data_IF_168262450157
#
_entry.id   IF_168262450157
#
_cell.length_a   1.000
_cell.length_b   1.000
_cell.length_c   1.000
_cell.angle_alpha   90.00
_cell.angle_beta   90.00
_cell.angle_gamma   90.00
#
_symmetry.space_group_name_H-M   'P 1'
#
loop_
_entity.id
_entity.type
_entity.pdbx_description
1 polymer ?
#
# COMPACT_ATOMS: atom_id res chain seq x y z
N UNK A 1 57.42 -77.43 -38.61
CA UNK A 1 56.84 -76.25 -38.13
C UNK A 1 56.57 -74.91 -39.03
N UNK A 2 55.53 -74.88 -39.58
CA UNK A 2 55.54 -74.12 -40.50
C UNK A 2 55.64 -72.71 -39.91
N UNK A 3 56.22 -71.62 -40.23
CA UNK A 3 56.06 -70.26 -39.91
C UNK A 3 55.04 -69.74 -40.69
N UNK A 4 53.87 -69.35 -39.76
CA UNK A 4 52.70 -68.38 -40.30
C UNK A 4 53.52 -67.10 -40.85
N UNK A 5 53.17 -66.63 -42.10
CA UNK A 5 53.52 -65.60 -42.74
C UNK A 5 53.48 -64.56 -42.46
N UNK A 6 53.36 -63.57 -41.57
CA UNK A 6 52.42 -62.59 -40.82
C UNK A 6 52.44 -61.81 -41.75
N UNK A 7 51.22 -61.98 -42.47
CA UNK A 7 50.57 -60.86 -43.19
C UNK A 7 50.45 -59.21 -42.72
N UNK A 8 51.11 -58.63 -43.45
CA UNK A 8 51.01 -57.21 -42.86
C UNK A 8 49.67 -56.06 -43.46
N UNK A 9 49.00 -55.16 -43.30
CA UNK A 9 48.35 -54.23 -43.95
C UNK A 9 48.78 -52.71 -44.08
N UNK A 10 48.29 -52.01 -44.46
CA UNK A 10 48.84 -49.95 -44.25
C UNK A 10 47.46 -49.96 -43.95
N UNK A 11 47.94 -49.12 -43.11
CA UNK A 11 47.01 -47.98 -42.25
C UNK A 11 46.66 -46.91 -43.24
N UNK A 12 45.49 -46.54 -43.64
CA UNK A 12 44.42 -45.73 -45.16
C UNK A 12 44.94 -44.26 -44.61
N UNK A 13 45.12 -43.73 -42.84
CA UNK A 13 45.23 -42.50 -42.29
C UNK A 13 47.27 -42.34 -42.28
N UNK A 14 47.43 -43.01 -42.10
CA UNK A 14 49.16 -42.32 -41.81
C UNK A 14 50.11 -43.24 -42.44
N UNK A 15 49.17 -44.26 -43.19
CA UNK A 15 50.72 -45.17 -44.25
C UNK A 15 51.63 -46.18 -43.42
N UNK A 16 51.14 -46.37 -41.80
CA UNK A 16 52.07 -47.37 -41.68
C UNK A 16 51.52 -48.54 -41.17
N UNK A 17 52.94 -49.62 -41.32
CA UNK A 17 52.55 -50.80 -41.92
C UNK A 17 52.07 -51.39 -40.63
N UNK A 18 50.92 -52.07 -40.59
CA UNK A 18 50.40 -52.69 -39.28
C UNK A 18 50.38 -54.39 -39.67
N UNK A 19 50.01 -55.12 -38.72
CA UNK A 19 49.95 -56.25 -38.47
C UNK A 19 48.04 -56.79 -39.03
N UNK A 20 48.04 -57.45 -40.06
CA UNK A 20 46.48 -57.71 -40.46
C UNK A 20 45.53 -58.35 -38.85
N UNK A 21 46.06 -58.71 -37.97
CA UNK A 21 45.36 -58.88 -36.89
C UNK A 21 44.81 -58.23 -35.86
N UNK A 22 45.87 -56.71 -36.37
CA UNK A 22 46.10 -55.76 -35.03
C UNK A 22 45.68 -54.64 -36.00
N UNK A 23 45.33 -54.69 -37.59
CA UNK A 23 44.69 -53.69 -38.29
C UNK A 23 42.63 -53.55 -37.56
N UNK A 24 42.45 -52.33 -37.18
CA UNK A 24 41.01 -52.55 -37.07
C UNK A 24 40.20 -51.69 -38.18
N UNK A 25 38.86 -52.01 -38.27
CA UNK A 25 38.31 -51.32 -39.39
C UNK A 25 37.03 -50.78 -39.08
N UNK A 26 37.26 -49.08 -39.04
CA UNK A 26 36.20 -48.36 -38.64
C UNK A 26 35.74 -47.53 -40.12
N UNK A 27 34.63 -47.41 -40.25
CA UNK A 27 33.56 -46.46 -41.38
C UNK A 27 34.03 -47.46 -42.70
N UNK A 28 34.44 -48.61 -42.60
CA UNK A 28 35.14 -49.05 -43.78
C UNK A 28 36.97 -48.86 -44.48
N UNK A 29 37.49 -48.24 -43.08
CA UNK A 29 38.89 -47.97 -43.55
C UNK A 29 39.76 -48.52 -42.64
N UNK A 30 40.82 -49.04 -43.00
CA UNK A 30 41.76 -49.98 -42.11
C UNK A 30 42.42 -48.93 -41.61
N UNK A 31 42.06 -48.99 -40.24
CA UNK A 31 43.17 -47.81 -39.35
C UNK A 31 44.46 -49.22 -38.70
N UNK A 32 45.25 -48.18 -37.88
CA UNK A 32 46.18 -48.35 -36.55
C UNK A 32 45.56 -48.01 -35.50
N UNK A 33 45.63 -48.74 -34.20
CA UNK A 33 45.35 -47.84 -33.12
C UNK A 33 45.45 -46.86 -32.68
N UNK A 34 46.57 -45.92 -32.77
CA UNK A 34 46.73 -44.80 -32.55
C UNK A 34 45.63 -43.53 -34.02
N UNK A 35 45.59 -44.26 -34.91
CA UNK A 35 44.27 -43.56 -35.63
C UNK A 35 42.85 -43.49 -35.01
N UNK A 36 42.72 -44.42 -34.65
CA UNK A 36 41.85 -44.73 -34.11
C UNK A 36 41.08 -44.17 -32.65
N UNK A 37 41.66 -44.02 -32.03
CA UNK A 37 42.17 -42.91 -31.01
C UNK A 37 42.56 -41.51 -30.94
N UNK A 38 42.81 -41.34 -31.98
CA UNK A 38 43.15 -39.92 -32.50
C UNK A 38 40.95 -39.52 -33.19
N UNK A 39 40.76 -40.64 -33.48
CA UNK A 39 39.52 -40.31 -34.19
C UNK A 39 38.77 -40.13 -33.33
N UNK A 40 38.02 -41.47 -32.15
CA UNK A 40 37.22 -41.58 -31.52
C UNK A 40 37.50 -40.23 -30.38
N UNK A 41 38.65 -39.58 -29.76
CA UNK A 41 39.07 -38.56 -28.88
C UNK A 41 38.45 -37.49 -29.76
N UNK A 42 38.37 -37.07 -31.11
CA UNK A 42 38.06 -35.77 -31.70
C UNK A 42 36.33 -35.98 -31.50
N UNK A 43 35.65 -37.52 -32.23
CA UNK A 43 34.60 -37.37 -31.90
C UNK A 43 33.65 -37.43 -30.62
N UNK A 44 34.48 -37.98 -29.57
CA UNK A 44 34.31 -38.12 -27.85
C UNK A 44 34.33 -36.08 -27.73
N UNK A 45 34.73 -35.47 -28.69
CA UNK A 45 34.67 -33.87 -28.06
C UNK A 45 33.98 -33.23 -28.73
N UNK A 46 33.89 -33.50 -29.82
CA UNK A 46 32.67 -32.42 -30.71
C UNK A 46 31.36 -33.25 -29.96
N UNK A 47 31.54 -34.63 -29.56
CA UNK A 47 29.85 -34.52 -29.14
C UNK A 47 29.43 -34.03 -27.44
N UNK A 48 31.08 -33.82 -26.69
CA UNK A 48 30.54 -32.90 -25.46
C UNK A 48 30.17 -31.82 -25.97
N UNK A 49 31.39 -31.00 -26.72
CA UNK A 49 30.77 -29.91 -26.89
C UNK A 49 29.18 -29.47 -27.38
N UNK A 50 28.50 -30.39 -28.35
CA UNK A 50 27.19 -30.38 -28.79
C UNK A 50 26.26 -30.17 -27.38
N UNK A 51 26.56 -31.58 -26.41
CA UNK A 51 25.65 -31.67 -25.26
C UNK A 51 26.06 -30.52 -24.40
N UNK A 52 27.06 -29.66 -24.48
CA UNK A 52 26.97 -28.49 -23.42
C UNK A 52 26.27 -27.84 -24.17
N UNK A 53 26.34 -27.09 -25.38
CA UNK A 53 25.73 -26.72 -26.29
C UNK A 53 24.13 -26.39 -25.83
N UNK A 54 23.77 -27.64 -26.46
CA UNK A 54 22.48 -28.18 -25.91
C UNK A 54 21.49 -27.75 -24.63
N UNK A 55 22.66 -27.92 -23.72
CA UNK A 55 22.06 -27.69 -22.32
C UNK A 55 21.97 -26.19 -22.40
N UNK A 56 22.80 -25.48 -22.44
CA UNK A 56 22.75 -23.98 -22.54
C UNK A 56 21.63 -23.69 -23.44
N UNK A 57 20.95 -23.87 -24.50
CA UNK A 57 19.99 -23.55 -25.11
C UNK A 57 18.97 -23.99 -24.34
N UNK A 58 18.42 -25.25 -23.55
CA UNK A 58 17.18 -25.67 -22.67
C UNK A 58 17.25 -24.66 -21.66
N UNK A 59 18.23 -24.33 -20.47
CA UNK A 59 18.62 -23.55 -19.72
C UNK A 59 18.07 -21.93 -20.39
N UNK A 60 18.24 -22.03 -21.41
CA UNK A 60 18.09 -20.27 -22.05
C UNK A 60 15.93 -20.39 -21.97
N UNK A 61 16.18 -21.56 -22.75
CA UNK A 61 14.80 -21.33 -23.03
C UNK A 61 13.75 -22.05 -21.76
N UNK A 62 14.01 -22.54 -20.77
CA UNK A 62 13.32 -22.70 -19.47
C UNK A 62 13.32 -21.73 -18.85
N UNK A 63 14.52 -20.48 -18.58
CA UNK A 63 14.72 -19.33 -18.16
C UNK A 63 13.61 -18.16 -18.84
N UNK A 64 13.61 -18.32 -20.32
CA UNK A 64 12.53 -17.30 -20.88
C UNK A 64 11.01 -17.95 -20.68
N UNK A 65 10.76 -19.30 -20.28
CA UNK A 65 9.39 -19.67 -20.09
C UNK A 65 9.15 -19.42 -18.70
N UNK A 66 9.96 -19.46 -17.83
CA UNK A 66 9.69 -18.84 -16.44
C UNK A 66 9.54 -17.29 -15.95
N UNK A 67 10.26 -16.67 -17.01
CA UNK A 67 10.57 -15.18 -17.20
C UNK A 67 8.49 -14.80 -17.30
N UNK A 68 8.40 -15.47 -18.46
CA UNK A 68 7.40 -14.90 -19.22
C UNK A 68 5.94 -15.16 -17.93
N UNK A 69 5.89 -16.77 -17.73
CA UNK A 69 5.10 -17.22 -16.49
C UNK A 69 4.99 -16.58 -15.40
N UNK A 70 6.42 -16.23 -15.04
CA UNK A 70 6.18 -14.42 -13.78
C UNK A 70 5.32 -13.39 -14.27
N UNK A 71 5.91 -12.83 -15.05
CA UNK A 71 5.18 -11.99 -15.89
C UNK A 71 3.72 -11.99 -16.33
N UNK A 72 3.24 -12.70 -16.55
CA UNK A 72 2.04 -13.27 -16.30
C UNK A 72 1.29 -12.95 -15.14
N UNK A 73 1.84 -13.88 -14.59
CA UNK A 73 0.89 -14.21 -13.15
C UNK A 73 1.03 -12.31 -12.29
N UNK A 74 2.16 -11.80 -12.86
CA UNK A 74 2.28 -10.20 -12.05
C UNK A 74 1.21 -9.29 -12.18
N UNK A 75 0.99 -9.67 -13.92
CA UNK A 75 0.18 -8.60 -14.76
C UNK A 75 -1.68 -8.88 -14.24
N UNK A 76 -1.73 -10.41 -14.06
CA UNK A 76 -3.01 -10.61 -13.69
C UNK A 76 -3.34 -9.58 -12.19
N UNK A 77 -2.03 -10.17 -11.18
CA UNK A 77 -2.55 -9.61 -9.73
C UNK A 77 -2.41 -7.79 -10.01
N UNK A 78 -1.91 -7.25 -10.67
CA UNK A 78 -1.88 -6.05 -10.94
C UNK A 78 -3.32 -5.46 -11.44
N UNK A 79 -3.82 -6.26 -12.12
CA UNK A 79 -5.12 -6.25 -13.12
C UNK A 79 -6.38 -6.46 -11.37
N UNK A 80 -5.73 -7.55 -11.40
CA UNK A 80 -7.19 -7.83 -9.93
C UNK A 80 -7.20 -6.80 -8.48
N UNK A 81 -5.54 -6.03 -8.62
CA UNK A 81 -5.82 -4.91 -7.30
C UNK A 81 -6.28 -4.11 -8.14
N UNK A 82 -5.69 -3.41 -9.32
CA UNK A 82 -6.49 -2.19 -10.06
C UNK A 82 -8.48 -2.74 -9.85
N UNK A 83 -9.23 -3.08 -10.17
CA UNK A 83 -10.18 -3.67 -10.10
C UNK A 83 -10.89 -3.33 -8.32
N UNK A 84 -10.04 -4.06 -7.63
CA UNK A 84 -10.43 -3.99 -5.83
C UNK A 84 -10.56 -2.53 -5.90
N UNK A 85 -9.39 -1.28 -6.31
CA UNK A 85 -9.07 -0.37 -5.79
C UNK A 85 -10.47 0.49 -6.39
N UNK A 86 -10.53 0.67 -7.82
CA UNK A 86 -11.78 0.77 -8.51
C UNK A 86 -13.42 0.89 -7.82
N UNK A 87 -13.36 -0.38 -7.48
CA UNK A 87 -14.92 -0.93 -6.19
C UNK A 87 -14.88 -0.24 -5.00
N UNK A 88 -13.41 -0.22 -4.08
CA UNK A 88 -13.49 0.40 -3.00
C UNK A 88 -13.76 2.27 -3.40
N UNK A 89 -13.12 2.74 -4.48
CA UNK A 89 -13.39 4.42 -4.69
C UNK A 89 -14.40 4.03 -4.92
N UNK A 90 -15.53 3.61 -5.76
CA UNK A 90 -16.72 3.39 -6.28
C UNK A 90 -17.91 3.23 -4.88
N UNK A 91 -17.34 2.86 -4.46
CA UNK A 91 -18.31 2.15 -3.02
C UNK A 91 -18.19 3.62 -1.48
N UNK A 92 -16.83 4.07 -1.82
CA UNK A 92 -16.97 5.05 -0.73
C UNK A 92 -17.47 6.65 -1.89
N UNK A 93 -17.64 6.80 -3.42
CA UNK A 93 -18.13 8.00 -3.82
C UNK A 93 -19.73 7.44 -3.38
N UNK A 94 -20.28 6.46 -3.37
CA UNK A 94 -21.52 6.15 -3.32
C UNK A 94 -21.87 6.35 -1.86
N UNK A 95 -21.13 6.09 -0.79
CA UNK A 95 -21.24 5.97 0.50
C UNK A 95 -20.67 7.58 1.25
N UNK A 96 -20.21 8.12 0.35
CA UNK A 96 -19.93 9.61 0.85
C UNK A 96 -20.92 10.51 1.95
N UNK A 97 -20.59 9.96 3.22
CA UNK A 97 -21.74 10.94 3.92
C UNK A 97 -22.07 12.40 3.24
N UNK A 98 -23.07 12.76 3.62
CA UNK A 98 -23.10 14.31 2.52
C UNK A 98 -22.76 15.48 3.52
N UNK A 99 -22.04 16.10 3.04
CA UNK A 99 -21.14 17.02 3.86
C UNK A 99 -22.24 17.80 4.91
N UNK A 100 -21.81 18.19 6.38
CA UNK A 100 -22.48 18.45 6.94
C UNK A 100 -22.55 19.78 6.75
N UNK A 101 -24.28 19.96 6.17
CA UNK A 101 -24.59 21.35 5.89
C UNK A 101 -24.71 21.55 7.41
N UNK A 102 -23.70 22.89 7.22
CA UNK A 102 -23.19 23.92 8.57
C UNK A 102 -24.63 24.43 8.76
N UNK A 103 -25.19 24.40 9.05
CA UNK A 103 -26.39 25.75 9.52
C UNK A 103 -25.45 26.69 9.28
N UNK A 104 -25.49 27.65 8.62
CA UNK A 104 -25.14 28.89 8.83
C UNK A 104 -26.25 29.52 10.06
N UNK A 105 -24.90 29.40 11.34
CA UNK A 105 -25.58 30.25 12.80
C UNK A 105 -25.29 31.39 12.94
N UNK A 106 -26.94 32.17 12.51
CA UNK A 106 -26.71 33.38 12.93
C UNK A 106 -26.38 34.00 14.53
N UNK A 107 -25.52 34.05 14.85
CA UNK A 107 -25.22 34.01 16.24
C UNK A 107 -25.71 35.46 16.71
N UNK A 108 -26.43 36.44 15.84
CA UNK A 108 -27.21 37.15 17.12
C UNK A 108 -28.52 36.89 16.70
N UNK A 109 -28.83 36.07 16.16
CA UNK A 109 -30.15 34.94 16.15
C UNK A 109 -30.15 34.04 17.85
N UNK A 110 -29.02 33.30 17.31
CA UNK A 110 -28.81 31.94 18.22
C UNK A 110 -28.42 32.31 19.46
N UNK A 111 -28.77 33.18 20.73
CA UNK A 111 -28.20 33.77 21.41
C UNK A 111 -27.66 32.23 22.25
N UNK A 112 -28.42 31.47 22.71
CA UNK A 112 -27.89 30.39 23.01
C UNK A 112 -26.91 29.49 22.56
N UNK A 113 -26.85 29.28 21.32
CA UNK A 113 -25.22 29.14 20.59
C UNK A 113 -23.98 30.32 21.07
N UNK A 114 -24.48 31.74 20.74
CA UNK A 114 -23.27 32.25 21.09
C UNK A 114 -23.08 33.08 22.79
N UNK A 115 -23.57 32.10 23.18
CA UNK A 115 -23.51 31.73 25.21
C UNK A 115 -22.38 30.59 25.17
N UNK A 116 -23.15 29.51 25.02
CA UNK A 116 -22.30 28.27 25.02
C UNK A 116 -20.64 28.56 24.68
N UNK A 117 -20.62 29.43 23.16
CA UNK A 117 -19.01 29.47 22.87
C UNK A 117 -18.10 30.87 23.54
N UNK A 118 -18.88 31.71 24.11
CA UNK A 118 -18.64 32.49 25.14
C UNK A 118 -18.37 32.16 26.16
N UNK A 119 -18.80 31.21 26.78
CA UNK A 119 -18.35 30.43 28.18
C UNK A 119 -17.11 29.67 27.80
N UNK A 120 -16.98 28.53 26.66
CA UNK A 120 -16.02 28.20 26.47
C UNK A 120 -14.90 28.65 25.86
N UNK A 121 -15.17 30.05 25.31
CA UNK A 121 -13.78 31.28 25.55
C UNK A 121 -13.53 31.73 26.61
N UNK A 122 -14.45 31.98 27.53
CA UNK A 122 -13.74 31.94 29.04
C UNK A 122 -12.87 31.35 29.80
N UNK A 123 -12.89 29.85 29.59
CA UNK A 123 -12.73 28.85 30.31
C UNK A 123 -11.61 28.64 29.41
N UNK A 124 -11.33 29.08 28.58
CA UNK A 124 -9.72 28.68 27.46
C UNK A 124 -8.63 30.05 28.15
N UNK A 125 -9.50 31.20 28.35
CA UNK A 125 -8.90 32.40 28.83
C UNK A 125 -8.01 32.41 30.10
N UNK A 126 -9.42 31.77 30.58
CA UNK A 126 -8.27 30.78 32.45
C UNK A 126 -7.65 30.60 32.23
N UNK A 127 -7.48 29.44 31.80
CA UNK A 127 -6.50 27.97 31.43
C UNK A 127 -5.44 28.64 30.94
N UNK A 128 -5.29 29.90 30.42
CA UNK A 128 -4.08 30.54 29.72
C UNK A 128 -3.69 31.61 30.23
N UNK A 129 -4.66 32.23 31.03
CA UNK A 129 -3.99 33.34 31.87
C UNK A 129 -3.93 33.25 33.20
N UNK A 130 -4.90 32.82 34.05
CA UNK A 130 -5.25 31.94 35.46
C UNK A 130 -6.04 32.94 35.90
N UNK A 131 -6.37 33.79 35.00
CA UNK A 131 -7.77 34.74 35.85
C UNK A 131 -8.66 35.00 34.61
N UNK A 132 -10.07 35.55 35.01
CA UNK A 132 -10.71 35.35 34.15
C UNK A 132 -10.68 36.93 33.91
N UNK A 133 -11.10 37.57 32.35
CA UNK A 133 -10.47 38.62 31.76
C UNK A 133 -11.94 40.39 32.35
N UNK A 134 -10.91 40.94 32.50
CA UNK A 134 -12.09 42.41 33.21
C UNK A 134 -13.22 42.69 32.12
N UNK A 135 -13.07 41.99 30.30
CA UNK A 135 -14.26 42.54 29.60
C UNK A 135 -14.38 41.58 28.66
N UNK A 136 -15.26 40.97 28.20
CA UNK A 136 -15.86 40.25 26.82
C UNK A 136 -14.37 40.35 25.94
N UNK A 137 -14.50 42.33 25.65
CA UNK A 137 -13.87 42.14 24.42
C UNK A 137 -12.29 41.81 24.75
N UNK A 138 -11.42 41.29 25.48
CA UNK A 138 -10.12 40.90 25.69
C UNK A 138 -10.38 39.06 25.01
N UNK A 139 -11.31 38.34 24.84
CA UNK A 139 -11.60 37.09 23.98
C UNK A 139 -11.76 37.41 22.97
N UNK A 140 -11.37 38.66 22.33
CA UNK A 140 -11.26 39.08 20.43
C UNK A 140 -9.81 38.38 20.02
N UNK A 141 -8.69 38.33 20.87
CA UNK A 141 -7.86 38.20 20.39
C UNK A 141 -7.42 36.12 20.65
N UNK A 142 -7.60 35.83 20.18
CA UNK A 142 -7.47 34.54 19.91
C UNK A 142 -8.85 33.50 20.68
N UNK A 143 -8.92 34.12 21.58
CA UNK A 143 -10.24 32.81 22.23
C UNK A 143 -11.71 32.84 21.83
N UNK A 144 -12.05 33.23 20.74
CA UNK A 144 -13.54 33.64 19.92
C UNK A 144 -13.60 34.41 18.69
N UNK A 145 -14.11 33.58 18.03
CA UNK A 145 -14.55 34.00 16.53
C UNK A 145 -14.98 35.20 16.35
N UNK A 146 -14.56 36.03 15.17
CA UNK A 146 -15.20 37.55 14.91
C UNK A 146 -17.10 37.34 14.81
N UNK A 147 -17.59 36.37 14.41
CA UNK A 147 -18.89 36.41 14.25
C UNK A 147 -19.91 36.14 15.28
N UNK A 148 -19.50 35.88 16.51
CA UNK A 148 -19.64 35.42 17.57
C UNK A 148 -19.49 36.93 18.60
N UNK A 149 -18.48 37.86 18.31
CA UNK A 149 -18.42 38.84 18.92
C UNK A 149 -19.28 39.61 18.46
N UNK A 150 -19.68 39.74 17.21
CA UNK A 150 -20.77 40.94 16.85
C UNK A 150 -22.09 40.38 17.94
N UNK A 151 -22.47 39.39 18.87
CA UNK A 151 -23.63 39.34 19.73
C UNK A 151 -23.37 39.71 20.81
N UNK A 152 -21.97 40.13 20.95
CA UNK A 152 -21.65 40.54 22.61
C UNK A 152 -22.23 41.82 23.31
N UNK A 153 -23.14 42.54 22.57
CA UNK A 153 -23.87 43.42 22.73
C UNK A 153 -25.13 43.03 23.49
N UNK A 154 -25.47 41.67 23.00
CA UNK A 154 -26.69 41.10 23.87
C UNK A 154 -26.55 40.15 25.33
N UNK A 155 -25.27 40.67 25.55
CA UNK A 155 -24.69 39.89 26.93
C UNK A 155 -23.95 41.01 27.50
N UNK A 156 -25.16 40.85 28.96
CA UNK A 156 -23.77 41.40 30.06
C UNK A 156 -23.00 40.30 31.03
N UNK A 157 -22.53 40.87 30.91
CA UNK A 157 -20.79 40.43 31.42
C UNK A 157 -20.20 40.66 32.51
N UNK A 158 -20.10 40.59 33.83
CA UNK A 158 -19.90 40.94 35.05
C UNK A 158 -18.68 40.11 35.32
N UNK A 159 -17.77 40.24 36.00
CA UNK A 159 -16.27 39.57 36.37
C UNK A 159 -16.85 39.76 37.99
N UNK A 160 -17.14 39.21 38.74
CA UNK A 160 -16.90 38.56 40.36
C UNK A 160 -15.83 38.94 40.87
N UNK A 161 -15.06 38.25 40.91
CA UNK A 161 -13.85 37.25 41.00
C UNK A 161 -13.12 37.17 40.03
N UNK A 162 -11.64 36.87 40.24
CA UNK A 162 -10.67 35.76 39.31
C UNK A 162 -11.07 34.63 39.15
N UNK A 163 -11.48 33.67 39.06
CA UNK A 163 -12.34 32.44 39.01
C UNK A 163 -14.07 32.64 39.02
N UNK A 164 -15.09 34.04 39.49
CA UNK A 164 -16.47 33.78 39.05
C UNK A 164 -16.43 34.99 38.11
N UNK A 165 -17.77 34.56 37.70
CA UNK A 165 -18.46 35.84 36.78
C UNK A 165 -19.93 35.27 36.76
N UNK A 166 -20.67 37.02 36.55
CA UNK A 166 -21.95 36.89 36.26
C UNK A 166 -22.05 36.90 34.46
N UNK A 167 -22.84 36.10 33.47
CA UNK A 167 -23.49 36.42 31.98
C UNK A 167 -24.45 35.99 32.35
N UNK A 168 -25.08 36.89 31.59
CA UNK A 168 -26.49 37.25 31.25
C UNK A 168 -27.14 37.22 29.90
N UNK A 169 -27.96 37.12 29.72
CA UNK A 169 -28.42 37.42 28.55
C UNK A 169 -29.27 38.72 28.18
N UNK A 170 -28.68 39.65 27.76
CA UNK A 170 -29.82 41.23 27.74
C UNK A 170 -31.09 41.05 27.27
N UNK A 171 -31.77 40.90 27.02
CA UNK A 171 -32.89 40.24 26.16
C UNK A 171 -33.50 39.14 26.10
N UNK A 172 -33.20 38.12 27.05
CA UNK A 172 -34.31 36.85 27.28
C UNK A 172 -35.37 37.35 28.05
N UNK A 173 -36.78 38.03 27.36
CA UNK A 173 -37.93 37.70 27.94
C UNK A 173 -37.82 36.26 28.13
N UNK A 174 -38.07 35.59 29.53
CA UNK A 174 -38.60 34.39 29.66
C UNK A 174 -39.82 34.19 29.89
N UNK A 175 -40.19 33.71 28.87
CA UNK A 175 -41.38 33.32 28.80
C UNK A 175 -41.70 31.75 29.99
N UNK A 176 -42.04 31.79 31.28
CA UNK A 176 -41.86 31.14 31.83
C UNK A 176 -43.06 29.85 31.66
N UNK A 177 -42.51 29.33 30.68
CA UNK A 177 -43.60 28.18 30.82
C UNK A 177 -44.13 27.98 32.72
N UNK A 178 -45.12 28.29 32.43
CA UNK A 178 -46.07 27.21 33.55
C UNK A 178 -46.20 25.92 33.19
N UNK A 179 -45.59 24.63 33.79
CA UNK A 179 -46.08 23.88 34.40
C UNK A 179 -47.51 23.78 34.70
N UNK A 180 -48.53 23.17 34.07
CA UNK A 180 -49.66 23.07 35.41
C UNK A 180 -49.38 21.99 35.56
N UNK A 181 -49.24 21.66 36.68
CA UNK A 181 -48.76 20.60 37.66
C UNK A 181 -50.67 19.84 37.63
N UNK A 182 -50.62 18.82 36.66
CA UNK A 182 -51.38 17.93 36.64
C UNK A 182 -52.24 17.57 38.34
N UNK A 183 -52.73 17.61 39.08
CA UNK A 183 -53.16 17.54 40.16
C UNK A 183 -53.85 15.85 39.80
N UNK A 184 -53.96 15.21 39.55
CA UNK A 184 -53.96 13.60 39.68
C UNK A 184 -54.20 12.93 41.56
N UNK A 185 -54.88 13.81 42.37
CA UNK A 185 -55.08 13.39 43.69
C UNK A 185 -56.19 12.90 43.45
N UNK A 186 -56.26 11.38 43.39
CA UNK A 186 -57.26 10.17 43.54
C UNK A 186 -56.86 9.84 45.00
N UNK A 187 -57.88 10.22 45.75
CA UNK A 187 -58.17 9.36 47.02
C UNK A 187 -59.24 9.94 48.50
N UNK A 188 -60.05 9.30 48.59
CA UNK A 188 -60.86 8.94 50.01
C UNK A 188 -61.77 9.79 49.71
N UNK A 189 -63.05 9.87 49.56
CA UNK A 189 -64.02 8.56 50.47
C UNK A 189 -65.53 8.71 49.87
#
# INVERSE_FOLDING_TARGET
MSKEQEKYTTCDRCGARILEKSALEVDGLTLCGDCVVKQTKKEVAQAAKIATERKAEQYEAQRKALSTQRNKRALIALVVTLLVFAAAQWFMAQNKPQPVQTASIDFNKDLDSSYSLIVVALDKYVATNGKLPPSLNELLNGYIPYPVATAFHHFKYKRVSNDSYELEIAAKKITTLKTEGNNESAANK
#
